data_IF_578396555923
#
_entry.id   IF_578396555923
#
_cell.length_a   1.000
_cell.length_b   1.000
_cell.length_c   1.000
_cell.angle_alpha   90.00
_cell.angle_beta   90.00
_cell.angle_gamma   90.00
#
_symmetry.space_group_name_H-M   'P 1'
#
loop_
_entity.id
_entity.type
_entity.pdbx_description
1 polymer ?
#
# COMPACT_ATOMS: atom_id res chain seq x y z
N UNK A 1 12.03 -10.30 -18.91
CA UNK A 1 11.41 -9.90 -17.96
C UNK A 1 11.36 -8.26 -17.69
N UNK A 2 10.43 -7.46 -17.83
CA UNK A 2 9.83 -6.49 -16.96
C UNK A 2 10.67 -6.48 -16.01
N UNK A 3 11.38 -5.11 -15.42
CA UNK A 3 11.72 -5.18 -14.04
C UNK A 3 10.70 -4.48 -13.29
N UNK A 4 10.45 -4.82 -11.98
CA UNK A 4 9.27 -4.25 -11.19
C UNK A 4 9.39 -3.09 -10.42
N UNK A 5 9.37 -2.15 -10.63
CA UNK A 5 9.52 -0.81 -10.15
C UNK A 5 8.33 -0.22 -9.31
N UNK A 6 8.67 1.01 -8.68
CA UNK A 6 7.94 1.40 -8.14
C UNK A 6 6.24 1.61 -8.70
N UNK A 7 6.55 1.95 -9.69
CA UNK A 7 4.66 2.20 -10.05
C UNK A 7 4.34 0.67 -10.83
N UNK A 8 4.63 -0.45 -10.43
CA UNK A 8 4.29 -1.99 -10.59
C UNK A 8 3.87 -2.18 -9.10
N UNK A 9 4.51 -2.19 -8.53
CA UNK A 9 4.29 -2.38 -6.58
C UNK A 9 2.29 -1.47 -6.55
N UNK A 10 3.18 -0.21 -6.41
CA UNK A 10 1.97 0.72 -6.50
C UNK A 10 0.62 0.66 -6.71
N UNK A 11 0.66 0.14 -7.84
CA UNK A 11 -0.27 0.08 -8.42
C UNK A 11 -1.26 -1.68 -8.25
N UNK A 12 -0.73 -1.90 -7.70
CA UNK A 12 -0.92 -3.50 -6.81
C UNK A 12 -1.43 -3.86 -5.35
N UNK A 13 -0.89 -2.30 -4.89
CA UNK A 13 -1.22 -2.07 -3.36
C UNK A 13 -2.97 -2.10 -3.34
N UNK A 14 -3.35 -1.45 -3.86
CA UNK A 14 -5.01 -1.24 -3.25
C UNK A 14 -5.85 -1.95 -3.91
N UNK A 15 -5.52 -3.20 -4.55
CA UNK A 15 -5.69 -4.24 -5.05
C UNK A 15 -5.83 -5.50 -3.79
N UNK A 16 -4.82 -5.59 -3.01
CA UNK A 16 -4.41 -6.01 -2.16
C UNK A 16 -5.06 -5.93 -0.81
N UNK A 17 -4.69 -4.16 -0.27
CA UNK A 17 -5.85 -3.87 0.54
C UNK A 17 -7.51 -3.96 0.85
N UNK A 18 -7.69 -4.03 -0.42
CA UNK A 18 -9.02 -4.48 -0.97
C UNK A 18 -9.44 -5.51 -0.75
N UNK A 19 -8.76 -6.70 -0.89
CA UNK A 19 -8.52 -8.51 -0.51
C UNK A 19 -8.09 -8.39 0.81
N UNK A 20 -7.72 -7.86 1.48
CA UNK A 20 -7.47 -7.86 3.16
C UNK A 20 -8.75 -7.44 3.80
N UNK A 21 -9.56 -5.90 3.55
CA UNK A 21 -10.71 -6.15 4.33
C UNK A 21 -12.03 -6.61 3.91
N UNK A 22 -12.21 -7.15 2.67
CA UNK A 22 -13.18 -7.84 2.27
C UNK A 22 -12.96 -9.11 3.31
N UNK A 23 -11.64 -9.83 3.06
CA UNK A 23 -11.40 -11.25 3.93
C UNK A 23 -11.92 -10.77 5.55
N UNK A 24 -11.26 -9.90 6.30
CA UNK A 24 -11.46 -9.19 7.38
C UNK A 24 -13.39 -9.11 7.57
N UNK A 25 -14.16 -8.48 6.87
CA UNK A 25 -15.11 -8.17 7.04
C UNK A 25 -16.35 -9.52 7.04
N UNK A 26 -15.59 -10.90 6.03
CA UNK A 26 -15.86 -12.32 6.19
C UNK A 26 -15.46 -12.52 7.58
N UNK A 27 -14.92 -12.30 8.46
CA UNK A 27 -14.25 -13.20 9.23
C UNK A 27 -13.53 -14.29 9.32
N UNK A 28 -12.67 -13.98 8.13
CA UNK A 28 -11.59 -14.68 7.57
C UNK A 28 -10.17 -14.32 7.84
N UNK A 29 -9.74 -14.28 8.91
CA UNK A 29 -8.76 -13.60 9.60
C UNK A 29 -7.62 -14.08 8.76
N UNK A 30 -7.09 -15.39 8.87
CA UNK A 30 -6.15 -16.27 8.31
C UNK A 30 -5.71 -15.24 6.50
N UNK A 31 -6.71 -15.27 5.56
CA UNK A 31 -6.92 -14.65 4.30
C UNK A 31 -6.79 -13.54 4.93
N UNK A 32 -7.41 -12.28 5.46
CA UNK A 32 -6.57 -11.00 5.99
C UNK A 32 -5.40 -11.15 6.27
N UNK A 33 -4.91 -12.25 7.33
CA UNK A 33 -3.37 -11.74 7.35
C UNK A 33 -2.50 -11.61 6.36
N UNK A 34 -2.67 -12.71 5.45
CA UNK A 34 -1.91 -13.27 4.41
C UNK A 34 -2.09 -12.32 2.88
N UNK A 35 -3.19 -11.39 3.35
CA UNK A 35 -2.94 -10.16 2.33
C UNK A 35 -2.66 -8.66 3.21
N UNK A 36 -2.78 -9.13 4.33
CA UNK A 36 -1.62 -8.24 5.10
C UNK A 36 -0.08 -7.67 4.69
N UNK A 37 0.40 -9.27 4.38
CA UNK A 37 1.39 -9.59 4.73
C UNK A 37 2.04 -8.92 2.90
N UNK A 38 1.18 -9.71 2.38
CA UNK A 38 1.47 -9.21 0.77
C UNK A 38 1.24 -7.53 0.38
N UNK A 39 0.59 -6.77 1.27
CA UNK A 39 0.58 -5.23 1.24
C UNK A 39 1.79 -4.62 1.73
N UNK A 40 1.85 -5.15 2.66
CA UNK A 40 3.57 -4.69 3.63
C UNK A 40 4.96 -5.10 2.94
N UNK A 41 5.02 -6.33 2.03
CA UNK A 41 6.07 -6.67 1.39
C UNK A 41 6.23 -5.63 0.17
N UNK A 42 4.90 -5.12 -0.07
CA UNK A 42 4.99 -4.13 -1.77
C UNK A 42 5.65 -3.10 -1.06
N UNK A 43 5.12 -2.47 0.25
CA UNK A 43 5.45 -1.22 0.24
C UNK A 43 7.00 -0.86 0.77
N UNK A 44 7.25 -2.37 1.40
CA UNK A 44 8.85 -2.40 2.05
C UNK A 44 9.89 -2.17 0.31
N UNK A 45 9.12 -2.85 -0.96
CA UNK A 45 10.16 -2.42 -2.15
C UNK A 45 9.93 -1.88 -2.91
N UNK A 46 8.51 -0.60 -2.30
CA UNK A 46 8.92 0.68 -3.19
C UNK A 46 9.73 1.80 -2.27
N UNK A 47 9.36 1.43 -0.68
CA UNK A 47 10.73 2.25 -0.06
C UNK A 47 11.99 1.47 -0.26
N UNK A 48 12.36 0.56 -0.62
CA UNK A 48 14.05 -0.19 -0.76
C UNK A 48 13.93 0.44 -2.10
N UNK A 49 13.44 0.90 -3.45
CA UNK A 49 13.83 1.26 -4.68
C UNK A 49 14.44 2.71 -4.80
N UNK A 50 14.09 3.22 -3.78
CA UNK A 50 14.69 4.74 -3.84
C UNK A 50 13.99 5.76 -5.01
N UNK A 51 13.08 5.17 -5.68
CA UNK A 51 12.49 6.47 -7.11
C UNK A 51 11.47 6.81 -5.90
N UNK A 52 10.90 6.64 -5.25
CA UNK A 52 10.08 7.91 -4.37
C UNK A 52 10.81 8.94 -3.78
N UNK A 53 10.44 10.35 -3.91
CA UNK A 53 11.19 11.61 -2.98
C UNK A 53 10.71 11.69 -1.78
N UNK A 54 11.25 12.49 -1.01
CA UNK A 54 11.05 12.09 0.50
C UNK A 54 9.92 12.03 1.07
N UNK A 55 9.38 13.04 0.50
CA UNK A 55 7.18 13.41 0.65
C UNK A 55 6.65 12.13 0.86
N UNK A 56 7.01 11.86 -0.73
CA UNK A 56 6.05 9.82 -1.09
C UNK A 56 6.65 8.78 -0.20
N UNK A 57 7.79 9.21 0.52
CA UNK A 57 8.54 8.03 1.18
C UNK A 57 7.34 7.91 2.99
N UNK A 58 7.60 9.20 3.48
CA UNK A 58 6.25 9.80 4.28
C UNK A 58 5.04 9.34 4.18
N UNK A 59 4.73 8.93 2.94
CA UNK A 59 3.39 8.52 2.65
C UNK A 59 3.23 7.36 2.61
N UNK A 60 4.03 6.66 2.24
CA UNK A 60 4.42 5.23 2.26
C UNK A 60 3.91 4.30 3.61
N UNK A 61 5.04 5.05 4.47
CA UNK A 61 5.52 4.62 6.10
C UNK A 61 4.11 4.96 6.97
N UNK A 62 3.36 6.14 6.30
CA UNK A 62 1.77 6.30 7.00
C UNK A 62 0.88 5.16 6.35
N UNK A 63 0.92 4.73 5.13
CA UNK A 63 0.06 3.71 4.73
C UNK A 63 0.46 2.18 5.12
N UNK A 64 1.87 1.94 5.20
CA UNK A 64 2.53 1.17 5.85
C UNK A 64 2.17 0.81 7.74
N UNK A 65 2.14 1.93 8.58
CA UNK A 65 1.29 1.90 9.67
C UNK A 65 -0.33 1.41 9.54
N UNK A 66 -0.66 2.22 9.09
CA UNK A 66 -2.09 1.39 8.97
C UNK A 66 -2.53 0.56 8.56
N UNK A 67 -1.81 0.26 7.77
CA UNK A 67 -1.92 -1.43 6.94
C UNK A 67 -1.69 -2.36 8.45
N UNK A 68 -0.54 -1.76 8.92
CA UNK A 68 -0.03 -2.94 9.99
C UNK A 68 -1.13 -2.75 11.37
N UNK A 69 -2.44 -2.01 11.47
CA UNK A 69 -3.10 -1.47 12.29
C UNK A 69 -4.59 -1.51 12.03
N UNK A 70 -4.76 -2.08 10.72
CA UNK A 70 -6.10 -2.35 9.99
C UNK A 70 -7.37 -2.77 10.73
N UNK A 71 -7.10 -3.67 11.49
CA UNK A 71 -8.04 -3.81 12.39
C UNK A 71 -8.63 -3.28 13.45
N UNK A 72 -8.21 -1.89 13.25
CA UNK A 72 -8.01 -1.05 14.90
C UNK A 72 -8.32 -0.01 13.87
N UNK A 73 -8.67 0.40 13.04
CA UNK A 73 -8.81 1.57 12.31
C UNK A 73 -10.28 1.75 11.91
N UNK A 74 -10.13 3.48 12.19
CA UNK A 74 -11.94 3.52 11.87
C UNK A 74 -12.46 3.62 10.92
N UNK A 75 -13.61 3.87 10.28
CA UNK A 75 -14.17 3.68 8.67
C UNK A 75 -13.57 5.09 7.88
N UNK A 76 -12.85 5.69 8.22
CA UNK A 76 -12.62 6.99 7.87
C UNK A 76 -11.14 6.90 7.39
N UNK A 77 -10.23 6.60 8.28
CA UNK A 77 -9.01 5.95 7.89
C UNK A 77 -8.89 4.84 6.96
N UNK A 78 -10.10 3.66 7.04
CA UNK A 78 -10.16 2.81 6.19
C UNK A 78 -10.41 3.05 4.57
N UNK A 79 -11.26 4.16 4.57
CA UNK A 79 -11.25 4.79 3.01
C UNK A 79 -10.35 5.43 2.65
N UNK A 80 -9.54 6.30 3.72
CA UNK A 80 -7.93 6.55 2.88
C UNK A 80 -7.53 5.63 2.35
N UNK A 81 -6.98 4.15 3.22
CA UNK A 81 -6.47 3.43 2.91
C UNK A 81 -6.69 2.80 1.62
N UNK A 82 -8.08 2.80 1.29
CA UNK A 82 -8.14 2.22 0.35
C UNK A 82 -8.22 3.00 -1.25
N UNK A 83 -7.98 4.52 -0.79
CA UNK A 83 -7.85 5.58 -1.87
C UNK A 83 -6.60 5.53 -2.51
N UNK A 84 -5.30 4.75 -1.43
CA UNK A 84 -3.70 5.13 -1.88
C UNK A 84 -3.12 3.90 -3.16
N UNK A 85 -4.55 3.04 -3.60
CA UNK A 85 -3.86 2.64 -4.91
C UNK A 85 -4.59 3.37 -6.01
N UNK A 86 -5.45 4.63 -5.90
CA UNK A 86 -5.69 5.37 -7.14
C UNK A 86 -4.66 5.98 -7.28
N UNK A 87 -4.30 6.66 -8.61
CA UNK A 87 -3.36 6.39 -9.37
C UNK A 87 -1.93 7.34 -8.71
N UNK A 88 -0.87 6.48 -8.30
CA UNK A 88 0.14 7.28 -7.57
C UNK A 88 0.27 8.44 -8.12
N UNK A 89 0.13 9.80 -7.54
CA UNK A 89 0.29 10.28 -9.50
C UNK A 89 1.91 11.11 -9.25
N UNK A 90 2.01 11.20 -10.55
CA UNK A 90 3.68 11.29 -10.93
C UNK A 90 4.67 12.20 -9.69
N UNK A 91 3.55 13.63 -9.02
CA UNK A 91 3.92 13.88 -8.28
C UNK A 91 5.19 13.58 -7.19
N UNK A 92 4.94 12.36 -7.30
CA UNK A 92 5.59 11.45 -5.69
C UNK A 92 6.95 11.07 -6.25
N UNK A 93 7.08 10.74 -7.74
CA UNK A 93 8.10 10.12 -8.28
C UNK A 93 9.06 11.30 -8.57
N UNK A 94 10.75 10.86 -8.44
CA UNK A 94 11.75 11.51 -8.80
C UNK A 94 11.18 11.92 -9.91
N UNK A 95 11.07 13.39 -10.52
CA UNK A 95 11.33 13.96 -11.99
C UNK A 95 12.82 13.64 -12.07
N UNK A 96 13.21 13.42 -12.88
CA UNK A 96 14.24 13.33 -13.88
C UNK A 96 14.14 14.47 -14.76
N UNK A 97 14.54 16.09 -14.64
CA UNK A 97 14.66 17.40 -14.99
C UNK A 97 16.15 16.87 -15.94
#
# INVERSE_FOLDING_TARGET
MFEKNTLFYAANVEPEIARMFKAHDQGNTDVALKFQARTLEMISKILSLGEVNPAGREEWFTIQNLVMGYDKIDSFSRQVLLSFGKPFSEKFMRQWS
#
